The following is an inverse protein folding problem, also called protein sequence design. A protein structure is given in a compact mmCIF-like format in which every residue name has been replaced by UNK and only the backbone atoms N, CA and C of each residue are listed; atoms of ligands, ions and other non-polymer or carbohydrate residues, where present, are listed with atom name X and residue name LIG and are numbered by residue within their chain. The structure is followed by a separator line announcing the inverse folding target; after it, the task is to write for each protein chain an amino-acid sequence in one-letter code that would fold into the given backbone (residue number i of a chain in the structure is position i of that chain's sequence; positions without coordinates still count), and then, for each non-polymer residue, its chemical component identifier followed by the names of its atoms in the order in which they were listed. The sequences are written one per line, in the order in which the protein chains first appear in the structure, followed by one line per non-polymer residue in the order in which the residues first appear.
data_IF_403198335080
#
_entry.id   IF_403198335080
#
_cell.length_a   1.000
_cell.length_b   1.000
_cell.length_c   1.000
_cell.angle_alpha   90.00
_cell.angle_beta   90.00
_cell.angle_gamma   90.00
#
_symmetry.space_group_name_H-M   'P 1'
#
loop_
_entity.id
_entity.type
_entity.pdbx_description
1 polymer ?
#
# COMPACT_ATOMS: atom_id res chain seq x y z
N UNK A 1 4.69 -0.98 13.84
CA UNK A 1 4.58 0.44 12.69
C UNK A 1 3.89 -0.17 12.13
N UNK A 2 2.49 0.66 12.24
CA UNK A 2 1.31 0.10 11.43
C UNK A 2 1.12 0.69 9.78
N UNK A 3 2.24 0.61 9.08
CA UNK A 3 2.21 0.95 7.80
C UNK A 3 3.08 -0.22 7.15
N UNK A 4 3.59 -1.61 8.01
CA UNK A 4 3.55 -2.57 7.09
C UNK A 4 3.02 -3.79 7.57
N UNK A 5 1.70 -3.41 8.51
CA UNK A 5 0.42 -4.12 8.44
C UNK A 5 -0.19 -3.59 6.91
N UNK A 6 -0.87 -4.48 6.30
CA UNK A 6 -0.57 -4.54 4.47
C UNK A 6 -2.50 -3.91 4.43
N UNK A 7 -2.78 -4.63 5.51
CA UNK A 7 -4.58 -4.19 5.46
C UNK A 7 -4.83 -2.50 6.07
N UNK A 8 -4.00 -2.58 7.04
CA UNK A 8 -4.27 -1.36 7.85
C UNK A 8 -3.79 -0.27 7.11
N UNK A 9 -2.63 -0.45 6.07
CA UNK A 9 -1.94 0.77 5.09
C UNK A 9 -2.90 0.66 3.86
N UNK A 10 -3.38 -0.35 3.08
CA UNK A 10 -4.38 -0.08 2.74
C UNK A 10 -5.34 0.67 2.94
N UNK A 11 -6.50 0.21 4.07
CA UNK A 11 -7.40 1.23 4.49
C UNK A 11 -7.41 2.59 4.74
N UNK A 12 -6.30 2.96 4.99
CA UNK A 12 -5.29 4.39 5.24
C UNK A 12 -5.40 4.80 3.67
N UNK A 13 -4.81 4.68 3.03
CA UNK A 13 -4.15 4.75 1.62
C UNK A 13 -5.46 4.96 1.05
N UNK A 14 -6.36 3.90 1.10
CA UNK A 14 -7.76 4.18 0.44
C UNK A 14 -8.72 5.56 0.35
N UNK A 15 -8.54 5.48 2.41
CA UNK A 15 -9.20 7.00 2.62
C UNK A 15 -8.66 8.04 2.19
N UNK A 16 -7.46 8.48 2.78
CA UNK A 16 -6.60 9.37 1.91
C UNK A 16 -6.56 9.78 0.56
N UNK A 17 -7.07 9.21 -0.12
CA UNK A 17 -7.26 9.04 -1.72
C UNK A 17 -8.54 9.66 -1.96
N UNK A 18 -9.39 9.15 -1.18
CA UNK A 18 -10.87 9.87 -1.33
C UNK A 18 -10.66 11.18 -0.67
N UNK A 19 -10.04 11.85 0.13
CA UNK A 19 -9.89 13.12 0.99
C UNK A 19 -9.21 13.99 -0.01
N UNK A 20 -8.32 13.55 -0.88
CA UNK A 20 -7.76 14.08 -1.76
C UNK A 20 -8.52 14.13 -3.19
N UNK A 21 -9.41 13.05 -3.40
CA UNK A 21 -10.60 13.60 -4.64
C UNK A 21 -11.79 14.47 -3.82
N UNK A 22 -12.14 14.50 -2.79
CA UNK A 22 -12.83 15.78 -2.30
C UNK A 22 -12.29 16.98 -2.56
N UNK A 23 -10.72 17.14 -2.49
CA UNK A 23 -10.34 18.41 -2.18
C UNK A 23 -10.14 19.12 -4.02
N UNK A 24 -9.85 18.07 -4.64
CA UNK A 24 -9.10 18.48 -6.25
C UNK A 24 -10.46 18.19 -7.11
N UNK A 25 -11.58 17.15 -6.94
CA UNK A 25 -12.47 17.14 -7.86
C UNK A 25 -12.01 15.95 -9.12
N UNK A 26 -10.93 15.45 -8.70
CA UNK A 26 -10.23 15.03 -9.55
C UNK A 26 -9.31 13.79 -9.61
N UNK A 27 -10.08 12.59 -10.28
CA UNK A 27 -8.86 11.56 -9.32
C UNK A 27 -7.15 11.34 -10.02
N UNK A 28 -7.14 12.20 -11.49
CA UNK A 28 -5.73 12.23 -11.94
C UNK A 28 -4.89 12.92 -11.07
N UNK A 29 -5.70 14.51 -10.57
CA UNK A 29 -4.89 15.23 -9.64
C UNK A 29 -5.00 14.70 -8.42
N UNK A 30 -6.15 13.65 -7.52
CA UNK A 30 -5.63 13.16 -6.32
C UNK A 30 -4.58 12.30 -6.77
N UNK A 31 -4.19 11.35 -7.32
CA UNK A 31 -3.54 10.77 -7.57
C UNK A 31 -1.85 11.30 -7.25
N UNK A 32 -1.75 12.43 -8.60
CA UNK A 32 -0.81 13.41 -8.70
C UNK A 32 -0.21 13.85 -6.63
N UNK A 33 -1.43 14.60 -6.29
CA UNK A 33 -1.52 15.47 -4.68
C UNK A 33 -0.59 13.93 -3.63
N UNK A 34 -1.31 12.62 -3.98
CA UNK A 34 -0.99 11.23 -3.33
C UNK A 34 0.43 11.03 -3.32
N UNK A 35 1.24 11.12 -4.23
CA UNK A 35 2.51 11.20 -4.82
C UNK A 35 3.57 12.89 -4.51
N UNK A 36 3.03 13.56 -4.70
CA UNK A 36 3.67 14.87 -4.53
C UNK A 36 3.60 16.10 -2.89
N UNK A 37 2.30 15.45 -2.45
CA UNK A 37 1.81 16.19 -1.13
C UNK A 37 0.85 16.98 -2.19
N UNK A 38 -0.44 17.48 -1.42
CA UNK A 38 -1.32 18.35 -1.59
C UNK A 38 -1.01 19.36 -1.60
N UNK A 39 -0.44 19.95 -0.76
CA UNK A 39 -0.09 21.74 -0.54
C UNK A 39 1.08 21.87 -1.70
N UNK A 40 1.69 21.03 -1.60
CA UNK A 40 2.75 20.76 -3.46
C UNK A 40 1.46 21.16 -4.40
N UNK A 41 1.03 20.25 -4.78
CA UNK A 41 0.36 20.17 -5.46
C UNK A 41 -0.87 21.73 -5.95
N UNK A 42 -1.41 22.31 -4.70
CA UNK A 42 -2.07 23.62 -4.80
C UNK A 42 -1.15 24.46 -4.72
N UNK A 43 0.21 24.58 -4.52
CA UNK A 43 1.25 25.50 -5.14
C UNK A 43 1.27 25.56 -6.72
N UNK A 44 1.51 24.44 -7.22
CA UNK A 44 1.78 24.53 -8.59
C UNK A 44 0.73 24.91 -9.49
N UNK A 45 -0.68 24.28 -9.40
CA UNK A 45 -2.06 24.80 -9.22
C UNK A 45 -2.11 26.25 -9.62
N UNK A 46 -2.03 26.90 -8.32
CA UNK A 46 -1.69 28.51 -8.18
C UNK A 46 -1.11 29.03 -8.37
N UNK A 47 0.36 28.67 -9.02
CA UNK A 47 1.21 29.45 -9.71
C UNK A 47 0.90 29.47 -11.37
N UNK A 48 0.65 27.74 -11.90
CA UNK A 48 0.50 27.98 -13.19
C UNK A 48 -0.97 28.24 -13.70
N UNK A 49 -1.86 28.27 -12.74
CA UNK A 49 -2.84 28.74 -13.02
C UNK A 49 -4.46 27.80 -13.52
N UNK A 50 -3.49 26.36 -13.50
CA UNK A 50 -4.09 25.43 -14.48
C UNK A 50 -4.37 24.19 -12.62
N UNK A 51 -5.99 23.75 -13.22
CA UNK A 51 -6.53 22.91 -12.39
C UNK A 51 -6.58 21.59 -13.12
N UNK A 52 -5.95 21.00 -14.29
CA UNK A 52 -6.42 19.91 -15.06
C UNK A 52 -4.45 19.22 -14.95
N UNK A 53 -4.51 18.33 -14.74
CA UNK A 53 -3.25 17.12 -14.59
C UNK A 53 -2.17 17.09 -15.50
N UNK A 54 -3.22 17.30 -17.10
CA UNK A 54 -2.53 16.98 -17.95
C UNK A 54 -1.99 18.09 -18.48
N UNK A 55 -2.27 19.47 -18.07
CA UNK A 55 -2.03 20.32 -18.69
C UNK A 55 -1.02 21.52 -17.41
N UNK A 56 -0.84 20.46 -16.42
CA UNK A 56 0.25 21.06 -15.44
C UNK A 56 1.57 20.34 -15.49
N UNK A 57 2.57 21.52 -15.57
CA UNK A 57 3.93 20.76 -15.74
C UNK A 57 4.34 20.91 -14.27
N UNK A 58 4.55 19.56 -14.13
CA UNK A 58 5.22 18.81 -12.42
C UNK A 58 6.31 18.74 -12.75
N UNK A 59 6.94 18.10 -11.74
CA UNK A 59 8.13 17.28 -11.81
C UNK A 59 8.34 15.90 -12.30
N UNK A 60 9.16 15.49 -12.73
CA UNK A 60 9.36 14.35 -13.26
C UNK A 60 8.34 12.95 -13.07
N UNK A 61 8.33 12.46 -12.09
CA UNK A 61 8.23 11.57 -10.87
C UNK A 61 6.27 11.83 -11.21
N UNK A 62 5.79 12.81 -10.54
CA UNK A 62 4.38 13.42 -10.18
C UNK A 62 3.69 13.33 -11.94
N UNK A 63 4.71 13.54 -13.01
CA UNK A 63 3.81 13.91 -14.73
C UNK A 63 4.08 12.19 -14.71
N UNK A 64 4.94 11.21 -14.08
CA UNK A 64 4.80 10.15 -14.70
C UNK A 64 3.83 9.35 -13.76
N UNK A 65 3.20 9.69 -12.44
CA UNK A 65 2.86 8.47 -11.65
C UNK A 65 1.61 7.52 -12.28
N UNK A 66 0.62 9.09 -12.86
CA UNK A 66 -0.35 8.39 -12.95
C UNK A 66 -0.64 7.01 -14.49
N UNK A 67 0.81 7.80 -15.45
CA UNK A 67 0.70 6.95 -16.79
C UNK A 67 1.40 5.10 -16.26
N UNK A 68 1.98 5.25 -15.22
CA UNK A 68 2.91 4.07 -14.77
C UNK A 68 2.02 3.21 -14.12
N UNK A 69 1.02 3.74 -13.14
CA UNK A 69 -0.19 3.12 -12.53
C UNK A 69 -1.36 2.53 -13.41
N UNK A 70 -1.49 3.22 -14.68
CA UNK A 70 -2.02 2.85 -15.89
C UNK A 70 -1.66 1.93 -17.15
N UNK A 71 -0.61 1.92 -17.00
CA UNK A 71 0.59 1.18 -17.75
C UNK A 71 0.73 -0.49 -16.96
N UNK A 72 0.93 -0.61 -15.38
CA UNK A 72 0.63 -1.29 -14.26
C UNK A 72 -0.67 -1.82 -14.70
N UNK A 73 -1.60 -1.36 -14.34
CA UNK A 73 -3.08 -1.70 -14.85
C UNK A 73 -3.51 -2.47 -16.27
N UNK A 74 -2.64 -1.70 -16.91
CA UNK A 74 -3.02 -2.70 -18.61
C UNK A 74 -2.34 -4.18 -18.57
N UNK A 75 -1.10 -3.93 -18.14
CA UNK A 75 0.09 -5.54 -17.68
C UNK A 75 -0.45 -6.55 -17.49
N UNK A 76 -0.77 -5.74 -16.10
CA UNK A 76 -1.67 -6.61 -15.21
C UNK A 76 -3.29 -7.42 -16.12
N UNK A 77 -3.99 -6.66 -16.45
CA UNK A 77 -5.46 -7.33 -17.10
C UNK A 77 -4.81 -7.93 -18.34
N UNK A 78 -3.91 -8.02 -19.25
CA UNK A 78 -4.04 -8.93 -19.93
C UNK A 78 -1.85 -8.91 -20.46
N UNK A 79 -1.54 -9.87 -19.41
CA UNK A 79 -0.09 -9.97 -19.45
C UNK A 79 0.52 -10.93 -20.69
N UNK A 80 -0.13 -11.60 -21.33
CA UNK A 80 -0.10 -12.22 -23.01
C UNK A 80 0.01 -11.19 -23.80
N UNK A 81 -0.57 -10.16 -23.78
CA UNK A 81 -0.37 -9.24 -24.86
C UNK A 81 1.17 -8.40 -24.83
N UNK A 82 1.68 -7.82 -23.80
CA UNK A 82 2.93 -7.67 -23.01
C UNK A 82 4.38 -9.17 -23.12
N UNK A 83 4.06 -10.15 -23.56
CA UNK A 83 5.09 -11.04 -23.39
C UNK A 83 5.24 -11.71 -22.34
N UNK A 84 4.08 -11.41 -21.21
CA UNK A 84 4.39 -11.98 -19.97
C UNK A 84 3.33 -13.43 -19.89
N UNK A 85 3.95 -14.46 -20.39
CA UNK A 85 3.06 -15.95 -20.06
C UNK A 85 3.60 -16.64 -18.65
N UNK A 86 2.52 -16.41 -18.06
CA UNK A 86 2.59 -16.86 -16.77
C UNK A 86 1.65 -17.78 -16.17
N UNK A 87 2.39 -19.34 -15.52
CA UNK A 87 1.43 -20.57 -15.54
C UNK A 87 0.86 -20.14 -14.07
N UNK A 88 0.45 -20.91 -13.50
CA UNK A 88 -0.12 -20.63 -12.39
C UNK A 88 0.78 -20.85 -11.02
N UNK A 89 1.71 -21.63 -11.58
CA UNK A 89 3.20 -21.80 -10.93
C UNK A 89 4.50 -20.46 -10.57
N UNK A 90 3.97 -19.38 -11.63
CA UNK A 90 4.89 -18.56 -11.31
C UNK A 90 3.99 -17.30 -10.24
N UNK A 91 2.61 -17.92 -10.28
CA UNK A 91 2.16 -17.10 -9.21
C UNK A 91 2.24 -17.01 -7.77
N UNK A 92 2.34 -16.10 -7.16
CA UNK A 92 1.72 -16.24 -5.36
C UNK A 92 0.55 -16.67 -5.28
N UNK A 93 1.09 -17.79 -4.18
CA UNK A 93 -0.54 -18.57 -3.71
C UNK A 93 -1.25 -17.69 -2.78
N UNK A 94 -2.07 -17.53 -2.67
CA UNK A 94 -3.08 -17.07 -1.86
C UNK A 94 -2.58 -17.34 -0.11
N UNK A 95 -2.01 -16.85 0.47
CA UNK A 95 -1.60 -17.33 1.88
C UNK A 95 -2.37 -17.67 2.41
N UNK A 96 -2.72 -18.70 2.97
CA UNK A 96 -4.02 -19.08 4.31
C UNK A 96 -3.38 -18.68 5.92
N UNK A 97 -4.11 -18.25 6.66
CA UNK A 97 -3.89 -17.86 8.08
C UNK A 97 -5.29 -17.76 8.53
N UNK A 98 -4.91 -17.76 9.76
CA UNK A 98 -6.29 -17.19 10.54
C UNK A 98 -5.77 -15.71 11.28
N UNK A 99 -6.95 -14.84 11.84
CA UNK A 99 -6.26 -13.97 12.91
C UNK A 99 -6.57 -14.11 13.99
N UNK A 100 -6.08 -13.82 15.24
CA UNK A 100 -5.90 -14.48 16.55
C UNK A 100 -5.52 -12.81 16.91
N UNK A 101 -6.79 -12.52 17.98
CA UNK A 101 -6.67 -11.33 19.43
C UNK A 101 -5.65 -11.95 20.61
N UNK A 102 -4.61 -11.61 20.80
CA UNK A 102 -3.84 -11.73 22.16
C UNK A 102 -3.93 -10.56 23.06
N UNK A 103 -4.41 -10.92 23.62
CA UNK A 103 -4.41 -10.41 25.18
C UNK A 103 -3.41 -10.88 26.23
N UNK A 104 -2.62 -9.94 26.71
CA UNK A 104 -1.76 -10.47 27.52
C UNK A 104 -0.90 -8.97 28.47
N UNK A 105 -1.32 -9.60 29.87
CA UNK A 105 -0.81 -8.60 31.15
C UNK A 105 0.63 -8.09 30.41
N UNK A 106 1.32 -9.22 29.87
CA UNK A 106 3.06 -8.98 29.80
C UNK A 106 3.23 -9.20 28.56
N UNK A 107 4.51 -8.55 27.79
CA UNK A 107 4.75 -9.13 26.62
C UNK A 107 5.10 -10.21 26.24
N UNK A 108 4.44 -11.08 25.25
CA UNK A 108 4.52 -12.60 24.89
C UNK A 108 5.50 -12.64 23.86
N UNK A 109 6.63 -13.63 24.21
CA UNK A 109 7.63 -13.89 23.15
C UNK A 109 7.25 -14.49 21.93
N UNK A 110 7.59 -13.95 20.89
CA UNK A 110 6.82 -14.67 19.63
C UNK A 110 6.86 -16.49 19.08
N UNK A 111 7.90 -16.78 20.52
CA UNK A 111 8.28 -18.17 19.95
C UNK A 111 6.87 -18.75 20.61
N UNK A 112 6.34 -18.25 21.92
CA UNK A 112 5.58 -19.23 22.78
C UNK A 112 4.13 -18.57 21.43
N UNK A 113 4.10 -17.64 20.90
CA UNK A 113 3.16 -17.70 19.72
C UNK A 113 2.88 -18.71 18.90
N UNK A 114 4.44 -19.13 18.60
CA UNK A 114 4.47 -19.90 17.54
C UNK A 114 4.25 -21.39 17.81
N UNK A 115 4.69 -21.82 18.99
CA UNK A 115 4.62 -22.84 19.43
C UNK A 115 3.02 -23.44 19.71
N UNK A 116 2.11 -22.40 20.65
CA UNK A 116 0.76 -22.50 20.57
C UNK A 116 -0.03 -22.67 19.08
N UNK A 117 0.40 -21.89 18.21
CA UNK A 117 -0.08 -21.91 17.19
C UNK A 117 0.34 -23.21 15.91
N UNK A 118 1.26 -23.97 16.35
CA UNK A 118 1.63 -25.10 16.12
C UNK A 118 2.40 -25.34 14.80
N UNK A 119 3.16 -23.96 14.74
CA UNK A 119 4.00 -23.33 13.80
C UNK A 119 5.32 -22.41 14.44
N UNK A 120 6.22 -22.39 13.53
CA UNK A 120 7.79 -21.41 14.06
C UNK A 120 8.07 -19.94 13.89
N UNK A 121 8.53 -19.36 14.41
CA UNK A 121 8.82 -18.14 14.50
C UNK A 121 9.01 -17.56 13.36
N UNK A 122 9.26 -17.87 12.18
CA UNK A 122 9.78 -17.20 11.03
C UNK A 122 8.03 -16.99 10.26
N UNK A 123 7.39 -17.85 10.59
CA UNK A 123 6.28 -17.80 9.67
C UNK A 123 5.17 -16.42 10.13
N UNK A 124 5.25 -16.66 12.10
CA UNK A 124 4.45 -15.52 12.54
C UNK A 124 5.37 -13.94 12.34
N UNK A 125 6.65 -13.79 12.18
CA UNK A 125 7.19 -12.39 11.26
C UNK A 125 7.07 -12.40 10.14
N UNK A 126 6.97 -13.33 9.05
CA UNK A 126 6.72 -13.17 7.83
C UNK A 126 5.13 -12.95 7.58
N UNK A 127 4.47 -13.67 8.36
CA UNK A 127 2.83 -12.69 8.79
C UNK A 127 2.62 -11.74 9.21
N UNK A 128 3.46 -11.03 10.12
CA UNK A 128 3.09 -9.78 10.92
C UNK A 128 4.58 -8.71 10.88
N UNK A 129 4.65 -8.71 9.26
CA UNK A 129 5.44 -7.51 9.24
C UNK A 129 5.51 -6.25 9.81
N UNK A 130 4.71 -5.77 10.58
CA UNK A 130 4.32 -5.07 11.63
C UNK A 130 5.05 -5.15 13.06
N UNK A 131 5.67 -6.11 13.36
CA UNK A 131 5.62 -6.50 14.77
C UNK A 131 7.64 -6.60 14.09
N UNK A 132 8.13 -5.81 14.38
CA UNK A 132 9.46 -4.81 14.64
C UNK A 132 10.50 -5.90 15.41
N UNK A 133 9.77 -6.45 17.12
CA UNK A 133 10.68 -7.19 17.95
C UNK A 133 10.53 -8.42 18.05
N UNK A 134 10.96 -9.38 18.98
CA UNK A 134 10.68 -10.86 19.19
C UNK A 134 9.81 -10.98 20.15
N UNK A 135 9.04 -10.07 20.43
CA UNK A 135 7.55 -10.16 21.27
C UNK A 135 6.80 -9.13 21.02
N UNK A 136 5.14 -9.40 21.46
CA UNK A 136 4.16 -8.55 21.32
C UNK A 136 4.27 -7.56 22.78
N UNK A 137 4.26 -6.50 22.62
CA UNK A 137 3.98 -5.66 24.00
C UNK A 137 2.43 -6.56 24.53
N UNK A 138 2.89 -5.79 26.17
CA UNK A 138 1.34 -5.97 26.63
C UNK A 138 0.57 -5.25 26.54
N UNK A 139 -0.85 -5.51 26.42
CA UNK A 139 -2.24 -4.80 25.99
C UNK A 139 -3.04 -6.16 25.48
#
# INVERSE_FOLDING_TARGET
DERRNVYKATQAAVKYLKDLYALFGSWTLAAAAYNMGEDGLKAEMLVQKVNNYYQLYLNQETQRYVFRILAAKIIMSNPAKFGYVLSKADLYLPRQFDTVEIKAAQPVPLHVIAQAANTYFKIIKDLNPQIKYYHLPSG
#
